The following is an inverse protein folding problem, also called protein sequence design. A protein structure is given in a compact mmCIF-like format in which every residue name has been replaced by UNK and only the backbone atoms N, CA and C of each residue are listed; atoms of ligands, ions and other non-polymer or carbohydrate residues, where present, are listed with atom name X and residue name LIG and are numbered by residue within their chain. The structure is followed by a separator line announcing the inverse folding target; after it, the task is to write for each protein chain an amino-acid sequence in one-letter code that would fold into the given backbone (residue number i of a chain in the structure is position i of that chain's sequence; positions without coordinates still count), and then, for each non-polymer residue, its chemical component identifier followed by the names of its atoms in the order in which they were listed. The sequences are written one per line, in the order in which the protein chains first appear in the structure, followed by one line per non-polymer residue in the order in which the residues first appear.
data_IF_852977465789
#
_entry.id   IF_852977465789
#
_cell.length_a   1.000
_cell.length_b   1.000
_cell.length_c   1.000
_cell.angle_alpha   90.00
_cell.angle_beta   90.00
_cell.angle_gamma   90.00
#
_symmetry.space_group_name_H-M   'P 1'
#
loop_
_entity.id
_entity.type
_entity.pdbx_description
1 polymer ?
#
# COMPACT_ATOMS: atom_id res chain seq x y z
N UNK A 1 -73.39 -35.42 -46.84
CA UNK A 1 -71.97 -35.89 -46.97
C UNK A 1 -70.81 -34.87 -46.78
N UNK A 2 -70.24 -35.00 -45.86
CA UNK A 2 -69.22 -33.32 -45.52
C UNK A 2 -67.74 -34.32 -46.16
N UNK A 3 -67.68 -33.89 -47.32
CA UNK A 3 -66.12 -34.04 -47.92
C UNK A 3 -65.06 -33.66 -46.55
N UNK A 4 -63.96 -34.71 -46.38
CA UNK A 4 -63.12 -34.21 -45.15
C UNK A 4 -62.22 -33.07 -46.22
N UNK A 5 -61.36 -32.69 -46.07
CA UNK A 5 -60.02 -32.38 -46.43
C UNK A 5 -58.89 -33.07 -47.09
N UNK A 6 -58.87 -32.77 -47.93
CA UNK A 6 -57.81 -33.58 -48.58
C UNK A 6 -56.33 -33.53 -47.75
N UNK A 7 -55.71 -34.99 -46.92
CA UNK A 7 -55.09 -34.87 -45.85
C UNK A 7 -53.50 -34.75 -46.48
N UNK A 8 -53.22 -34.73 -47.91
CA UNK A 8 -51.91 -34.40 -48.78
C UNK A 8 -52.04 -32.95 -48.67
N UNK A 9 -53.16 -32.04 -48.68
CA UNK A 9 -52.79 -30.43 -49.18
C UNK A 9 -52.51 -29.68 -48.00
N UNK A 10 -52.88 -30.33 -46.67
CA UNK A 10 -53.04 -30.18 -45.02
C UNK A 10 -51.55 -30.12 -44.76
N UNK A 11 -51.20 -31.51 -45.55
CA UNK A 11 -49.63 -31.70 -44.76
C UNK A 11 -48.46 -31.02 -45.30
N UNK A 12 -48.63 -30.52 -47.05
CA UNK A 12 -48.30 -29.58 -47.64
C UNK A 12 -48.28 -28.78 -47.04
N UNK A 13 -49.15 -28.12 -46.66
CA UNK A 13 -49.10 -26.53 -46.20
C UNK A 13 -48.65 -26.13 -44.93
N UNK A 14 -48.53 -27.45 -44.08
CA UNK A 14 -47.81 -27.31 -42.77
C UNK A 14 -46.14 -27.59 -43.08
N UNK A 15 -45.87 -27.91 -44.32
CA UNK A 15 -44.28 -28.33 -44.31
C UNK A 15 -43.78 -26.82 -44.69
N UNK A 16 -44.74 -25.94 -45.57
CA UNK A 16 -44.14 -24.58 -46.39
C UNK A 16 -44.05 -24.00 -44.84
N UNK A 17 -45.24 -23.95 -43.88
CA UNK A 17 -45.82 -22.97 -42.98
C UNK A 17 -44.14 -23.45 -41.91
N UNK A 18 -43.68 -24.51 -41.39
CA UNK A 18 -42.35 -24.72 -40.83
C UNK A 18 -41.14 -24.46 -41.47
N UNK A 19 -41.04 -24.23 -43.05
CA UNK A 19 -40.01 -24.34 -43.57
C UNK A 19 -40.14 -22.58 -43.87
N UNK A 20 -40.91 -21.97 -43.82
CA UNK A 20 -40.97 -20.42 -42.78
C UNK A 20 -41.01 -20.23 -42.10
N UNK A 21 -41.35 -20.72 -41.09
CA UNK A 21 -40.80 -20.05 -39.75
C UNK A 21 -39.29 -20.36 -39.07
N UNK A 22 -38.38 -21.51 -39.98
CA UNK A 22 -37.62 -21.65 -40.04
C UNK A 22 -36.18 -21.00 -40.77
N UNK A 23 -36.89 -20.17 -41.92
CA UNK A 23 -36.27 -19.40 -42.51
C UNK A 23 -36.37 -17.92 -42.02
N UNK A 24 -37.06 -17.69 -41.38
CA UNK A 24 -37.36 -16.53 -40.46
C UNK A 24 -36.37 -16.53 -39.30
N UNK A 25 -36.41 -17.68 -38.63
CA UNK A 25 -35.55 -17.93 -37.15
C UNK A 25 -33.61 -17.38 -38.22
N UNK A 26 -33.51 -17.89 -38.83
CA UNK A 26 -32.38 -18.10 -39.21
C UNK A 26 -31.71 -16.26 -39.80
N UNK A 27 -32.77 -15.48 -40.05
CA UNK A 27 -32.06 -14.53 -40.35
C UNK A 27 -32.45 -13.28 -38.87
N UNK A 28 -32.22 -14.15 -37.73
CA UNK A 28 -31.94 -13.39 -36.50
C UNK A 28 -30.39 -12.97 -36.23
N UNK A 29 -29.55 -13.53 -37.13
CA UNK A 29 -28.15 -12.96 -36.49
C UNK A 29 -27.50 -12.28 -37.88
N UNK A 30 -28.00 -10.99 -37.81
CA UNK A 30 -26.96 -10.24 -38.94
C UNK A 30 -27.08 -8.95 -37.32
N UNK A 31 -25.63 -9.65 -36.32
CA UNK A 31 -25.32 -8.66 -35.21
C UNK A 31 -24.62 -7.25 -36.32
N UNK A 32 -25.82 -6.26 -36.45
CA UNK A 32 -25.13 -5.04 -37.19
C UNK A 32 -23.68 -4.53 -35.96
N UNK A 33 -22.53 -5.35 -36.33
CA UNK A 33 -21.40 -4.76 -35.94
C UNK A 33 -21.18 -3.58 -36.18
N UNK A 34 -21.82 -2.62 -35.07
CA UNK A 34 -21.44 -1.11 -35.18
C UNK A 34 -20.23 -1.30 -34.85
N UNK A 35 -19.22 -0.61 -36.13
CA UNK A 35 -17.72 -0.21 -35.57
C UNK A 35 -18.15 0.83 -34.77
N UNK A 36 -18.02 0.32 -33.15
CA UNK A 36 -17.76 2.11 -32.82
C UNK A 36 -16.00 2.29 -32.82
N UNK A 37 -16.55 3.34 -33.13
CA UNK A 37 -15.06 4.43 -33.32
C UNK A 37 -14.44 4.47 -32.23
N UNK A 38 -13.05 3.27 -32.33
CA UNK A 38 -12.58 3.42 -30.67
C UNK A 38 -11.65 4.87 -30.34
N UNK A 39 -12.31 4.95 -29.55
CA UNK A 39 -11.58 6.36 -29.23
C UNK A 39 -9.75 6.63 -28.72
N UNK A 40 -9.37 7.23 -29.60
CA UNK A 40 -7.66 7.30 -29.62
C UNK A 40 -7.45 6.76 -28.06
N UNK A 41 -6.22 6.59 -27.84
CA UNK A 41 -5.65 6.24 -26.32
C UNK A 41 -5.26 7.70 -25.76
N UNK A 42 -4.67 8.46 -27.28
CA UNK A 42 -4.44 9.94 -26.44
C UNK A 42 -5.51 10.59 -25.91
N UNK A 43 -6.38 10.67 -26.50
CA UNK A 43 -7.66 10.98 -26.10
C UNK A 43 -8.26 10.75 -24.79
N UNK A 44 -8.36 9.91 -24.29
CA UNK A 44 -9.01 8.82 -23.57
C UNK A 44 -7.67 9.12 -22.03
N UNK A 45 -6.77 8.92 -22.69
CA UNK A 45 -5.74 9.63 -21.51
C UNK A 45 -5.82 10.83 -21.28
N UNK A 46 -5.84 12.26 -22.06
CA UNK A 46 -5.98 13.25 -21.46
C UNK A 46 -7.44 13.95 -21.36
N UNK A 47 -8.26 12.73 -21.36
CA UNK A 47 -9.94 13.15 -20.84
C UNK A 47 -9.50 12.86 -19.23
N UNK A 48 -9.09 11.83 -19.16
CA UNK A 48 -8.70 10.60 -17.35
C UNK A 48 -8.04 12.06 -16.81
N UNK A 49 -6.76 12.71 -17.90
CA UNK A 49 -5.55 13.49 -16.98
C UNK A 49 -6.65 14.74 -16.55
N UNK A 50 -7.21 15.34 -17.40
CA UNK A 50 -8.67 16.74 -16.79
C UNK A 50 -9.11 16.20 -15.93
N UNK A 51 -9.90 15.05 -16.38
CA UNK A 51 -10.68 14.86 -14.99
C UNK A 51 -9.85 14.92 -13.57
N UNK A 52 -8.92 14.15 -13.68
CA UNK A 52 -8.10 14.33 -12.28
C UNK A 52 -7.79 15.47 -11.70
N UNK A 53 -7.18 16.46 -12.63
CA UNK A 53 -6.82 17.89 -12.17
C UNK A 53 -7.66 18.62 -11.57
N UNK A 54 -8.96 18.56 -12.12
CA UNK A 54 -10.41 19.14 -11.51
C UNK A 54 -10.89 18.12 -10.58
N UNK A 55 -10.33 17.01 -10.01
CA UNK A 55 -10.74 15.80 -9.22
C UNK A 55 -12.48 15.19 -9.17
N UNK A 56 -12.57 15.25 -10.60
CA UNK A 56 -13.76 14.56 -10.84
C UNK A 56 -12.97 12.72 -11.14
N UNK A 57 -13.12 12.77 -9.63
CA UNK A 57 -12.05 10.88 -9.80
C UNK A 57 -12.10 9.98 -9.93
N UNK A 58 -14.10 9.86 -10.15
CA UNK A 58 -14.99 8.57 -10.75
C UNK A 58 -14.39 8.34 -12.35
N UNK A 59 -15.09 9.83 -13.17
CA UNK A 59 -14.64 10.02 -14.48
C UNK A 59 -13.25 9.89 -14.95
N UNK A 60 -12.42 9.94 -13.90
CA UNK A 60 -11.03 10.11 -14.37
C UNK A 60 -10.55 8.77 -14.23
N UNK A 61 -11.07 7.89 -13.08
CA UNK A 61 -11.03 6.23 -13.36
C UNK A 61 -11.54 5.33 -14.49
N UNK A 62 -12.92 6.17 -14.75
CA UNK A 62 -13.24 5.05 -15.86
C UNK A 62 -12.56 5.77 -16.95
N UNK A 63 -12.05 6.93 -17.50
CA UNK A 63 -11.45 7.10 -18.49
C UNK A 63 -10.40 6.17 -18.80
N UNK A 64 -9.71 6.04 -17.78
CA UNK A 64 -8.57 4.97 -17.32
C UNK A 64 -8.52 3.90 -17.61
N UNK A 65 -9.72 3.47 -17.28
CA UNK A 65 -9.87 1.54 -17.06
C UNK A 65 -10.29 1.28 -18.37
N UNK A 66 -11.21 2.48 -19.38
CA UNK A 66 -11.70 1.97 -20.61
C UNK A 66 -10.34 1.95 -21.45
N UNK A 67 -9.38 2.74 -21.27
CA UNK A 67 -7.88 2.93 -22.10
C UNK A 67 -7.23 1.59 -22.05
N UNK A 68 -6.91 1.02 -20.82
CA UNK A 68 -6.58 0.00 -19.94
C UNK A 68 -7.21 -1.57 -20.97
N UNK A 69 -8.19 -1.37 -21.21
CA UNK A 69 -9.61 -2.48 -21.85
C UNK A 69 -9.10 -2.61 -23.01
N UNK A 70 -9.60 -0.92 -23.74
CA UNK A 70 -9.30 -0.92 -25.51
C UNK A 70 -7.92 -0.93 -26.11
N UNK A 71 -6.94 0.00 -25.44
CA UNK A 71 -5.31 -0.27 -25.64
C UNK A 71 -4.60 -0.86 -24.73
N UNK A 72 -4.56 -2.49 -24.74
CA UNK A 72 -4.28 -2.91 -23.82
C UNK A 72 -2.88 -3.42 -24.45
N UNK A 73 -1.66 -3.17 -23.82
CA UNK A 73 -0.10 -3.13 -24.23
C UNK A 73 0.33 -1.83 -24.69
N UNK A 74 -0.23 -0.36 -24.51
CA UNK A 74 0.32 0.46 -24.93
C UNK A 74 1.09 1.25 -23.85
N UNK A 75 1.71 2.05 -24.14
CA UNK A 75 2.35 3.14 -23.37
C UNK A 75 1.50 4.06 -22.12
N UNK A 76 0.24 4.08 -22.53
CA UNK A 76 -0.55 5.30 -22.08
C UNK A 76 -2.01 4.26 -21.07
N UNK A 77 -1.99 3.18 -21.77
CA UNK A 77 -2.29 1.94 -20.70
C UNK A 77 -2.01 1.74 -19.67
N UNK A 78 -0.39 1.60 -19.84
CA UNK A 78 0.71 1.19 -18.42
C UNK A 78 0.45 2.13 -17.28
N UNK A 79 0.46 4.12 -17.96
CA UNK A 79 0.66 4.78 -17.27
C UNK A 79 -0.45 4.90 -16.72
N UNK A 80 -1.46 4.70 -17.25
CA UNK A 80 -3.05 4.86 -16.53
C UNK A 80 -3.13 4.16 -14.96
N UNK A 81 -2.24 3.04 -15.06
CA UNK A 81 -1.91 2.20 -13.78
C UNK A 81 -1.22 3.08 -12.99
N UNK A 82 -0.49 3.42 -12.94
CA UNK A 82 0.15 4.47 -11.85
C UNK A 82 -0.99 5.93 -11.97
N UNK A 83 -1.00 6.34 -12.77
CA UNK A 83 -1.99 7.54 -12.01
C UNK A 83 -3.34 6.91 -11.86
N UNK A 84 -4.08 5.75 -12.00
CA UNK A 84 -4.84 5.30 -11.35
C UNK A 84 -4.36 4.78 -9.55
N UNK A 85 -3.46 4.57 -9.30
CA UNK A 85 -2.58 4.50 -8.05
C UNK A 85 -2.50 6.05 -7.72
N UNK A 86 -2.25 6.71 -8.05
CA UNK A 86 -1.91 8.35 -7.33
C UNK A 86 -3.78 8.69 -6.90
N UNK A 87 -4.80 8.42 -8.19
CA UNK A 87 -6.05 8.41 -7.88
C UNK A 87 -6.80 7.91 -6.52
N UNK A 88 -6.62 6.99 -6.23
CA UNK A 88 -6.63 5.57 -5.24
C UNK A 88 -6.57 6.16 -3.76
N UNK A 89 -4.55 6.37 -3.61
CA UNK A 89 -4.29 6.99 -2.95
C UNK A 89 -4.39 8.16 -2.43
N UNK A 90 -5.12 9.27 -3.04
CA UNK A 90 -5.89 10.45 -2.60
C UNK A 90 -7.59 10.19 -1.91
N UNK A 91 -7.60 9.16 -2.11
CA UNK A 91 -8.96 8.66 -1.97
C UNK A 91 -9.13 7.83 -0.37
N UNK A 92 -7.70 7.88 -0.19
CA UNK A 92 -7.80 6.67 1.20
C UNK A 92 -8.00 5.44 0.80
N UNK A 93 -7.95 4.93 -0.79
CA UNK A 93 -8.24 3.38 -1.14
C UNK A 93 -7.03 2.69 -1.26
N UNK A 94 -6.30 1.86 0.10
CA UNK A 94 -4.95 1.42 0.39
C UNK A 94 -4.58 0.52 -0.40
N UNK A 95 -5.66 -0.45 -0.90
CA UNK A 95 -5.66 -2.02 -1.27
C UNK A 95 -5.10 -1.78 -2.87
N UNK A 96 -6.30 -0.90 -3.61
CA UNK A 96 -6.45 -0.81 -5.15
C UNK A 96 -5.21 0.32 -5.44
N UNK A 97 -5.22 1.10 -4.38
CA UNK A 97 -3.57 1.97 -4.90
C UNK A 97 -1.92 1.02 -4.94
N UNK A 98 -2.06 0.42 -4.07
CA UNK A 98 -1.01 -0.86 -4.07
C UNK A 98 -0.99 -1.54 -5.03
N UNK A 99 -2.06 -2.08 -5.61
CA UNK A 99 -2.71 -2.75 -6.90
C UNK A 99 -2.11 -2.79 -7.95
N UNK A 100 -2.70 -1.29 -8.36
CA UNK A 100 -1.85 -0.21 -9.29
C UNK A 100 -0.95 0.12 -9.36
N UNK A 101 0.03 0.53 -8.07
CA UNK A 101 1.31 1.02 -8.59
C UNK A 101 2.27 -0.34 -8.86
N UNK A 102 2.01 -1.36 -8.25
CA UNK A 102 2.44 -2.60 -8.56
C UNK A 102 2.39 -3.10 -9.75
N UNK A 103 1.03 -2.98 -10.17
CA UNK A 103 0.98 -3.11 -11.99
C UNK A 103 1.69 -2.56 -12.41
N UNK A 104 1.58 -1.22 -12.50
CA UNK A 104 2.69 -0.51 -13.03
C UNK A 104 4.06 -0.93 -13.34
N UNK A 105 4.77 -1.11 -11.82
CA UNK A 105 5.83 -1.79 -11.76
C UNK A 105 6.22 -2.93 -12.42
N UNK A 106 4.96 -4.28 -12.70
CA UNK A 106 5.54 -4.95 -12.93
C UNK A 106 5.76 -4.59 -14.51
N UNK A 107 4.60 -4.20 -15.51
CA UNK A 107 4.29 -3.65 -16.64
C UNK A 107 5.80 -2.85 -17.32
N UNK A 108 6.28 -2.26 -16.45
CA UNK A 108 7.23 -1.11 -16.82
C UNK A 108 8.69 -1.27 -15.74
N UNK A 109 8.94 -2.43 -15.73
CA UNK A 109 10.16 -2.47 -14.72
C UNK A 109 11.73 -1.86 -14.87
N UNK A 110 11.95 -0.96 -15.70
CA UNK A 110 12.95 -0.19 -16.39
C UNK A 110 12.69 1.34 -16.70
N UNK A 111 11.33 1.60 -16.07
CA UNK A 111 11.20 3.31 -16.17
C UNK A 111 11.64 3.99 -15.76
N UNK A 112 11.99 5.06 -16.01
CA UNK A 112 12.74 6.41 -15.08
C UNK A 112 11.21 6.71 -13.79
N UNK A 113 10.26 5.97 -13.98
CA UNK A 113 9.04 6.49 -13.24
C UNK A 113 8.84 5.45 -12.21
N UNK A 114 9.53 4.32 -12.20
CA UNK A 114 10.17 3.47 -10.90
C UNK A 114 10.48 3.80 -9.71
N UNK A 115 11.27 4.91 -9.27
CA UNK A 115 11.26 5.74 -8.17
C UNK A 115 10.33 6.13 -7.36
N UNK A 116 10.24 6.61 -8.79
CA UNK A 116 8.14 7.73 -8.03
C UNK A 116 7.80 6.98 -7.34
N UNK A 117 7.17 5.58 -8.23
CA UNK A 117 6.29 4.79 -7.92
C UNK A 117 6.47 3.84 -6.80
N UNK A 118 8.20 3.49 -5.99
CA UNK A 118 8.42 3.03 -5.16
C UNK A 118 7.98 3.76 -3.92
N UNK A 119 8.37 5.12 -4.14
CA UNK A 119 8.42 6.49 -3.24
C UNK A 119 6.47 6.38 -2.70
N UNK A 120 5.84 5.82 -3.56
CA UNK A 120 4.99 6.43 -3.45
C UNK A 120 3.72 5.30 -2.59
N UNK A 121 4.61 3.90 -2.59
CA UNK A 121 4.51 2.59 -1.81
C UNK A 121 4.56 2.52 -0.78
N UNK A 122 5.76 3.32 -0.67
CA UNK A 122 6.47 3.75 1.01
C UNK A 122 5.86 4.66 1.57
N UNK A 123 5.42 5.88 1.34
CA UNK A 123 4.18 6.46 1.64
C UNK A 123 2.80 5.92 2.00
N UNK A 124 2.32 4.68 0.89
CA UNK A 124 1.03 4.13 1.19
C UNK A 124 1.19 3.27 2.42
N UNK A 125 2.49 2.46 2.57
CA UNK A 125 2.23 1.75 4.04
C UNK A 125 2.54 2.71 5.41
N UNK A 126 2.86 4.00 5.05
CA UNK A 126 2.80 5.15 6.31
C UNK A 126 1.60 5.13 6.32
N UNK A 127 0.85 6.27 5.79
CA UNK A 127 -0.28 6.26 5.85
C UNK A 127 -1.51 5.74 6.30
N UNK A 128 -1.23 4.34 5.24
CA UNK A 128 -2.12 3.02 5.74
C UNK A 128 -2.19 3.09 7.62
N UNK A 129 -1.03 2.95 7.76
CA UNK A 129 -1.06 2.72 9.58
C UNK A 129 -1.19 3.97 10.36
N UNK A 130 -0.96 5.08 9.94
CA UNK A 130 -1.67 6.27 10.45
C UNK A 130 -2.66 5.87 10.20
N UNK A 131 -3.77 6.12 9.38
CA UNK A 131 -5.16 5.85 9.10
C UNK A 131 -5.62 4.81 10.07
N UNK A 132 -5.01 3.70 10.44
CA UNK A 132 -5.20 3.00 11.44
C UNK A 132 -5.15 3.18 12.82
N UNK A 133 -4.73 4.38 13.14
CA UNK A 133 -4.59 5.04 14.08
C UNK A 133 -5.97 5.80 14.81
N UNK A 134 -6.57 6.26 13.57
CA UNK A 134 -8.07 6.90 14.02
C UNK A 134 -9.20 5.60 14.10
N UNK A 135 -9.12 4.42 13.59
CA UNK A 135 -9.70 3.53 14.27
C UNK A 135 -9.65 2.76 15.70
N UNK A 136 -10.12 3.40 16.39
CA UNK A 136 -9.74 2.91 18.13
C UNK A 136 -9.14 1.43 18.73
N UNK A 137 -8.05 1.56 17.82
CA UNK A 137 -7.22 0.25 18.49
C UNK A 137 -6.39 0.51 19.62
N UNK A 138 -6.17 -0.18 20.73
CA UNK A 138 -5.62 0.10 21.93
C UNK A 138 -4.05 -0.03 21.52
N UNK A 139 -3.20 1.03 21.45
CA UNK A 139 -1.71 0.67 21.02
C UNK A 139 -0.59 -0.23 21.06
N UNK A 140 -1.00 -1.02 21.51
CA UNK A 140 -0.31 -2.58 21.79
C UNK A 140 -1.23 -3.60 20.42
N UNK A 141 -2.45 -3.11 20.30
CA UNK A 141 -3.02 -4.00 19.52
C UNK A 141 -2.78 -3.51 17.73
N UNK A 142 -2.09 -2.96 17.82
CA UNK A 142 -1.89 -2.09 15.96
C UNK A 142 -1.13 -2.76 15.44
N UNK A 143 -1.09 -3.38 14.10
CA UNK A 143 -1.18 -3.96 13.17
C UNK A 143 0.70 -3.15 12.53
N UNK A 144 1.42 -3.75 12.77
CA UNK A 144 2.61 -2.49 12.62
C UNK A 144 3.65 -3.52 11.39
N UNK A 145 2.67 -4.07 11.00
CA UNK A 145 3.20 -5.20 9.42
C UNK A 145 3.20 -3.82 7.95
N UNK A 146 2.32 -2.95 8.05
CA UNK A 146 2.83 -1.91 7.15
C UNK A 146 4.30 -0.87 7.18
N UNK A 147 5.01 -0.78 8.59
CA UNK A 147 6.14 -0.41 8.76
C UNK A 147 7.20 -1.41 8.61
N UNK A 148 6.98 -2.45 9.11
CA UNK A 148 7.92 -3.11 8.48
C UNK A 148 7.98 -3.59 6.53
N UNK A 149 6.76 -3.58 6.43
CA UNK A 149 6.55 -3.53 4.90
C UNK A 149 7.82 -2.62 4.37
N UNK A 150 7.35 -1.36 5.09
CA UNK A 150 8.09 -0.03 4.42
C UNK A 150 9.23 0.29 4.89
N UNK A 151 9.66 -0.68 5.53
CA UNK A 151 11.51 -0.48 5.64
C UNK A 151 11.87 -1.50 5.20
N UNK A 152 11.44 -2.60 4.65
CA UNK A 152 12.06 -3.54 3.13
C UNK A 152 12.11 -2.99 2.00
N UNK A 153 10.89 -1.69 1.97
CA UNK A 153 11.17 -1.14 0.21
C UNK A 153 12.40 -0.27 0.34
N UNK A 154 12.46 0.33 1.68
CA UNK A 154 13.03 1.65 1.81
C UNK A 154 14.66 0.97 1.95
N UNK A 155 14.97 -0.04 2.19
CA UNK A 155 15.87 -0.88 2.10
C UNK A 155 16.20 -1.24 0.70
N UNK A 156 15.40 -1.66 -0.15
CA UNK A 156 15.33 -1.93 -1.47
C UNK A 156 15.79 -0.88 -2.23
N UNK A 157 15.04 0.54 -2.45
CA UNK A 157 14.80 1.88 -2.73
C UNK A 157 16.51 1.99 -2.40
N UNK A 158 16.97 2.37 -1.63
CA UNK A 158 18.16 3.66 -1.64
C UNK A 158 19.18 2.42 -1.78
N UNK A 159 19.23 0.62 -1.83
CA UNK A 159 20.23 0.04 -2.82
C UNK A 159 20.22 0.15 -4.47
N UNK A 160 19.33 0.45 -4.75
CA UNK A 160 18.64 0.41 -6.43
C UNK A 160 18.84 1.79 -6.91
N UNK A 161 18.32 2.80 -6.33
CA UNK A 161 18.26 4.53 -6.50
C UNK A 161 18.95 5.36 -5.85
N UNK A 162 20.20 5.32 -5.11
CA UNK A 162 20.81 5.81 -4.16
C UNK A 162 20.96 7.57 -4.55
N UNK A 163 20.87 8.00 -5.54
CA UNK A 163 21.11 9.29 -6.12
C UNK A 163 19.76 9.73 -6.53
N UNK A 164 18.25 9.24 -6.10
CA UNK A 164 16.96 9.44 -6.49
C UNK A 164 16.80 10.79 -5.83
N UNK A 165 15.60 11.91 -6.38
CA UNK A 165 15.59 13.23 -5.77
C UNK A 165 14.83 12.91 -4.95
N UNK A 166 13.90 11.03 -4.76
CA UNK A 166 13.02 10.84 -3.79
C UNK A 166 13.82 10.18 -2.39
N UNK A 167 15.15 10.38 -2.10
CA UNK A 167 15.70 9.77 -1.55
C UNK A 167 15.10 10.13 0.29
N UNK A 168 15.20 11.41 0.00
CA UNK A 168 15.25 12.08 1.72
C UNK A 168 14.21 12.12 2.14
N UNK A 169 12.71 11.56 1.30
CA UNK A 169 11.18 11.46 1.48
C UNK A 169 11.27 10.16 2.00
N UNK A 170 11.80 9.67 1.30
CA UNK A 170 11.48 7.77 1.85
C UNK A 170 12.46 7.51 2.71
N UNK A 171 13.44 8.50 2.95
CA UNK A 171 14.29 8.31 4.62
C UNK A 171 13.25 8.85 5.33
N UNK A 172 13.24 10.15 5.56
CA UNK A 172 11.78 10.83 6.51
C UNK A 172 10.71 9.49 6.56
N UNK A 173 10.31 8.64 5.63
CA UNK A 173 9.13 7.57 6.21
C UNK A 173 9.87 6.53 6.42
N UNK A 174 11.26 6.41 6.64
CA UNK A 174 11.91 5.00 7.42
C UNK A 174 12.02 5.27 8.57
N UNK A 175 12.52 6.54 8.93
CA UNK A 175 12.93 7.36 10.52
C UNK A 175 11.27 7.39 11.13
N UNK A 176 10.08 7.80 10.71
CA UNK A 176 8.94 7.66 11.31
C UNK A 176 8.59 6.25 11.66
N UNK A 177 9.03 5.62 10.19
CA UNK A 177 8.41 3.85 10.40
C UNK A 177 8.76 3.26 11.59
N UNK A 178 10.58 3.73 11.89
CA UNK A 178 10.98 3.32 12.96
C UNK A 178 11.06 3.51 14.28
N UNK A 179 10.50 5.08 14.44
CA UNK A 179 10.30 5.21 15.66
C UNK A 179 8.53 4.93 16.01
N UNK A 180 7.64 4.61 15.33
CA UNK A 180 6.71 4.05 16.03
C UNK A 180 6.72 2.50 15.99
N UNK A 181 7.41 1.52 15.25
CA UNK A 181 8.10 0.55 15.82
C UNK A 181 8.56 -0.01 17.13
N UNK A 182 9.57 1.42 17.54
CA UNK A 182 10.07 1.64 18.75
C UNK A 182 9.32 2.01 19.75
N UNK A 183 8.23 2.90 19.66
CA UNK A 183 6.89 3.18 20.26
C UNK A 183 6.00 1.96 20.74
N UNK A 184 5.80 1.41 20.29
CA UNK A 184 4.88 -0.38 20.18
C UNK A 184 5.95 -1.02 21.24
N UNK A 185 6.98 -1.26 20.47
CA UNK A 185 8.35 -2.41 21.56
C UNK A 185 8.17 -1.72 23.38
N UNK A 186 8.11 -0.45 23.14
CA UNK A 186 8.07 0.22 24.78
C UNK A 186 6.66 0.13 25.49
N UNK A 187 5.43 0.13 24.45
CA UNK A 187 4.22 -0.07 25.02
C UNK A 187 4.08 -1.42 25.71
N UNK A 188 4.94 -2.21 24.69
CA UNK A 188 4.38 -3.98 24.86
C UNK A 188 5.74 -3.94 26.47
N UNK A 189 7.02 -3.33 26.28
CA UNK A 189 7.55 -3.88 27.16
C UNK A 189 7.14 -3.07 28.82
N UNK A 190 6.62 -1.70 28.84
CA UNK A 190 5.70 -1.65 30.19
C UNK A 190 4.59 -2.13 30.35
N UNK A 191 3.51 -2.45 29.46
CA UNK A 191 2.59 -3.77 29.86
C UNK A 191 3.46 -4.92 30.21
N UNK A 192 4.03 -5.36 30.24
CA UNK A 192 4.88 -6.73 30.59
C UNK A 192 5.14 -5.83 32.50
N UNK A 193 5.99 -4.40 32.26
CA UNK A 193 6.53 -4.02 33.65
C UNK A 193 5.58 -3.80 34.32
N UNK A 194 4.05 -3.33 34.60
CA UNK A 194 3.14 -3.03 35.32
C UNK A 194 2.40 -4.72 35.37
N UNK A 195 2.28 -5.39 34.96
CA UNK A 195 2.02 -6.81 34.92
C UNK A 195 3.11 -7.69 35.97
N UNK A 196 4.16 -6.92 36.28
CA UNK A 196 5.05 -7.36 37.33
C UNK A 196 5.57 -8.86 36.76
N UNK A 197 5.80 -8.69 35.50
CA UNK A 197 6.05 -10.09 34.22
C UNK A 197 7.50 -9.56 34.14
N UNK A 198 8.75 -8.84 35.10
CA UNK A 198 9.97 -8.00 34.44
C UNK A 198 10.31 -8.61 33.96
N UNK A 199 10.81 -10.30 34.02
CA UNK A 199 11.58 -11.43 32.92
C UNK A 199 11.34 -11.00 31.36
N UNK A 200 10.30 -10.84 30.80
CA UNK A 200 9.08 -10.65 29.68
C UNK A 200 9.84 -8.42 29.46
N UNK A 201 9.52 -8.04 30.19
CA UNK A 201 9.39 -6.62 30.73
C UNK A 201 10.81 -6.18 29.78
N UNK A 202 12.09 -7.15 30.45
CA UNK A 202 13.69 -6.63 30.16
C UNK A 202 13.85 -7.30 29.25
N UNK A 203 13.36 -8.40 28.68
CA UNK A 203 13.55 -9.23 27.39
C UNK A 203 13.18 -8.12 26.10
N UNK A 204 12.15 -7.21 25.87
CA UNK A 204 11.60 -6.32 25.31
C UNK A 204 12.20 -4.94 25.20
N UNK A 205 12.87 -4.27 26.54
CA UNK A 205 13.58 -3.56 26.34
C UNK A 205 15.06 -3.31 25.98
N UNK A 206 15.44 -4.84 26.38
CA UNK A 206 16.94 -4.78 25.86
C UNK A 206 16.38 -4.87 23.91
N UNK A 207 15.56 -5.39 23.74
CA UNK A 207 15.19 -5.47 21.88
C UNK A 207 15.28 -4.61 21.50
N UNK A 208 14.12 -3.60 22.21
CA UNK A 208 14.29 -1.61 21.97
C UNK A 208 15.53 -1.43 21.72
N UNK A 209 16.36 -1.51 22.88
CA UNK A 209 18.08 -0.64 23.21
C UNK A 209 18.73 -1.31 21.45
N UNK A 210 18.63 -2.64 21.07
CA UNK A 210 19.53 -3.03 20.41
C UNK A 210 19.06 -2.74 18.90
N UNK A 211 17.67 -2.65 18.54
CA UNK A 211 17.14 -2.73 17.26
C UNK A 211 16.59 -1.72 17.14
N UNK A 212 16.71 -0.41 17.50
CA UNK A 212 15.93 0.99 17.62
C UNK A 212 17.32 2.01 18.32
N UNK A 213 18.35 2.02 17.92
CA UNK A 213 19.45 2.83 18.61
C UNK A 213 19.28 4.39 18.96
N UNK A 214 18.45 4.62 17.77
CA UNK A 214 18.09 6.09 17.42
C UNK A 214 16.50 6.55 18.08
N UNK A 215 16.31 5.52 18.25
CA UNK A 215 14.82 5.74 19.31
C UNK A 215 14.96 7.64 20.34
N UNK A 216 14.67 8.44 19.88
CA UNK A 216 14.36 9.12 21.01
C UNK A 216 14.50 9.34 22.65
N UNK A 217 13.75 8.24 23.19
CA UNK A 217 13.76 7.82 24.45
C UNK A 217 14.31 6.47 25.13
N UNK A 218 15.63 5.96 24.63
CA UNK A 218 16.34 5.41 24.50
C UNK A 218 16.70 5.39 26.20
N UNK A 219 17.32 6.60 26.82
CA UNK A 219 17.44 7.14 28.10
C UNK A 219 16.47 6.64 28.89
N UNK A 220 15.41 6.79 28.72
CA UNK A 220 13.77 6.06 29.51
C UNK A 220 13.83 5.05 29.39
N UNK A 221 14.01 3.90 28.18
CA UNK A 221 14.00 3.02 28.07
C UNK A 221 14.75 1.62 29.19
N UNK A 222 16.24 2.71 29.32
CA UNK A 222 17.48 2.31 29.75
C UNK A 222 17.09 2.26 31.46
N UNK A 223 16.48 3.10 32.12
CA UNK A 223 16.03 4.15 33.16
C UNK A 223 14.89 2.65 33.42
N UNK A 224 13.81 2.41 32.71
CA UNK A 224 12.65 1.21 32.82
C UNK A 224 13.89 -0.09 32.82
N UNK A 225 14.69 0.05 32.40
CA UNK A 225 15.39 -1.71 32.12
C UNK A 225 16.37 -1.55 33.34
N UNK A 226 17.04 -0.64 33.85
CA UNK A 226 17.84 -0.45 35.26
C UNK A 226 16.56 -1.17 36.39
N UNK A 227 15.54 -0.34 36.54
CA UNK A 227 14.19 -0.93 37.57
C UNK A 227 13.66 -2.50 37.41
N UNK A 228 13.22 -2.64 36.05
CA UNK A 228 12.98 -4.16 36.08
C UNK A 228 14.19 -5.20 36.41
N UNK A 229 15.17 -4.78 36.98
CA UNK A 229 16.69 -5.77 36.69
C UNK A 229 16.70 -5.77 38.38
N UNK A 230 16.43 -4.51 38.82
CA UNK A 230 16.27 -4.87 40.20
C UNK A 230 15.20 -5.42 40.93
N UNK A 231 14.18 -5.41 40.28
CA UNK A 231 12.49 -5.97 40.66
C UNK A 231 13.15 -7.56 40.27
N UNK A 232 13.73 -7.83 39.14
CA UNK A 232 13.95 -8.97 39.03
C UNK A 232 14.76 -9.56 39.72
N UNK A 233 15.64 -9.17 40.84
CA UNK A 233 16.77 -9.73 41.78
C UNK A 233 17.59 -10.21 41.22
N UNK A 234 18.14 -8.96 39.71
CA UNK A 234 19.25 -8.99 39.18
C UNK A 234 20.25 -7.59 39.20
N UNK A 235 20.60 -7.11 40.26
CA UNK A 235 21.39 -5.68 41.01
C UNK A 235 22.78 -5.95 39.93
N UNK A 236 23.15 -6.75 39.71
CA UNK A 236 24.67 -6.70 39.19
C UNK A 236 24.42 -6.04 37.68
N UNK A 237 23.85 -6.41 36.87
CA UNK A 237 22.86 -6.57 35.56
C UNK A 237 22.34 -4.91 35.36
N UNK A 238 21.63 -4.27 36.86
CA UNK A 238 21.17 -3.30 36.97
C UNK A 238 22.22 -1.95 37.17
N UNK A 239 23.28 -2.70 38.19
CA UNK A 239 24.72 -1.36 38.09
C UNK A 239 25.24 -1.59 36.97
N UNK A 240 25.49 -2.78 36.41
CA UNK A 240 25.91 -2.75 34.63
C UNK A 240 25.68 -1.51 33.93
N UNK A 241 23.95 -1.41 33.15
CA UNK A 241 23.04 -0.57 32.88
C UNK A 241 23.52 0.98 33.30
N UNK A 242 23.64 1.41 34.48
CA UNK A 242 23.18 2.03 34.68
C UNK A 242 24.88 3.36 34.46
N UNK A 243 25.92 2.79 34.55
CA UNK A 243 27.28 2.87 34.74
C UNK A 243 27.05 2.93 32.59
N UNK A 244 26.64 2.14 31.86
CA UNK A 244 26.15 3.00 30.79
C UNK A 244 25.42 4.07 30.50
N UNK A 245 24.53 4.12 31.04
CA UNK A 245 23.92 5.39 30.73
C UNK A 245 24.50 6.73 31.12
N UNK A 246 25.08 6.26 32.18
CA UNK A 246 26.06 7.39 32.83
C UNK A 246 26.76 7.81 32.07
N UNK A 247 27.54 6.96 31.36
CA UNK A 247 28.82 7.12 29.96
C UNK A 247 27.87 7.69 28.79
N UNK A 248 26.87 7.31 28.68
CA UNK A 248 26.06 7.62 27.11
C UNK A 248 25.98 9.26 27.06
N UNK A 249 25.22 9.69 28.82
CA UNK A 249 24.94 10.63 29.11
C UNK A 249 26.06 11.88 29.04
N UNK A 250 27.34 11.28 29.00
CA UNK A 250 28.17 12.54 29.49
C UNK A 250 28.64 12.75 28.12
N UNK A 251 29.04 11.48 26.98
CA UNK A 251 29.06 11.62 26.02
C UNK A 251 28.28 12.70 24.82
N UNK A 252 26.90 12.68 25.70
CA UNK A 252 26.32 13.83 24.57
C UNK A 252 25.94 15.23 25.13
N UNK A 253 26.55 15.52 26.61
CA UNK A 253 26.53 16.10 27.01
C UNK A 253 28.23 17.07 26.66
N UNK A 254 28.92 16.31 26.50
CA UNK A 254 30.37 16.60 25.80
C UNK A 254 29.85 17.53 24.10
N UNK A 255 29.52 16.17 23.10
CA UNK A 255 29.23 16.78 22.00
C UNK A 255 27.91 17.64 21.79
N UNK A 256 27.29 18.03 23.23
CA UNK A 256 26.58 19.89 22.62
C UNK A 256 27.21 20.73 23.12
N UNK A 257 28.37 20.76 23.60
CA UNK A 257 28.96 21.26 24.35
C UNK A 257 29.97 22.00 23.17
N UNK A 258 30.23 21.11 22.50
CA UNK A 258 31.43 20.99 21.19
C UNK A 258 31.05 22.01 20.13
N UNK A 259 29.69 21.72 19.66
CA UNK A 259 28.53 22.31 18.95
C UNK A 259 28.39 23.52 19.01
N UNK A 260 28.22 24.09 20.40
CA UNK A 260 27.87 25.39 20.96
C UNK A 260 29.39 26.32 20.48
N UNK A 261 30.36 25.39 20.51
CA UNK A 261 31.57 26.97 20.31
C UNK A 261 32.38 27.12 18.58
N UNK A 262 31.19 26.00 18.18
CA UNK A 262 31.79 26.59 16.22
C UNK A 262 30.46 27.59 16.14
#
# INVERSE_FOLDING_TARGET
MKSFPDLNKTIKYFYIFVLMIFSALLQSCTDTATTQVRVPATELYQKAMVAFEDEFYLEALKNFEILIEEHSGTRLATLSHLKMGDLYFLQNKWEESESSYRRFLLLNPRTHLVPYTINRLIALNYERNIYGLFVKSRDYDRNMEPNRTLIREYQRFYLLFPQSPYLEDVQDYQSRALSDLAEHELHVANYYFDKQAYRSAIGRYLYLLKHYPSFPRTSQVAERLIEAYRLNLQPELADEMQKVLETLRERKLLAQLTMREE
#
